data_IF_113140514234
#
_entry.id   IF_113140514234
#
_cell.length_a   1.000
_cell.length_b   1.000
_cell.length_c   1.000
_cell.angle_alpha   90.00
_cell.angle_beta   90.00
_cell.angle_gamma   90.00
#
_symmetry.space_group_name_H-M   'P 1'
#
loop_
_entity.id
_entity.type
_entity.pdbx_description
1 polymer ?
#
# COMPACT_ATOMS: atom_id res chain seq x y z
N UNK A 1 -0.88 8.60 -3.10
CA UNK A 1 0.20 9.67 -3.43
C UNK A 1 -0.51 10.31 -4.75
N UNK A 2 -0.23 11.80 -5.41
CA UNK A 2 -0.49 11.99 -6.40
C UNK A 2 0.80 12.04 -7.52
N UNK A 3 0.74 11.94 -8.70
CA UNK A 3 1.95 12.23 -9.77
C UNK A 3 2.64 14.13 -9.45
N UNK A 4 3.89 14.04 -9.00
CA UNK A 4 4.32 15.61 -9.38
C UNK A 4 3.23 16.21 -10.75
N UNK A 5 2.63 17.57 -10.45
CA UNK A 5 2.49 18.30 -11.66
C UNK A 5 0.73 17.85 -12.18
N UNK A 6 0.58 16.74 -11.48
CA UNK A 6 -0.98 17.04 -11.51
C UNK A 6 -1.43 18.01 -11.67
N UNK A 7 -2.99 17.88 -12.84
CA UNK A 7 -3.73 18.80 -12.52
C UNK A 7 -4.69 18.72 -11.32
N UNK A 8 -5.08 19.38 -10.26
CA UNK A 8 -6.09 18.60 -9.01
C UNK A 8 -7.47 19.14 -9.64
N UNK A 9 -7.76 19.76 -10.06
CA UNK A 9 -8.75 20.07 -11.08
C UNK A 9 -9.25 18.54 -12.07
N UNK A 10 -8.20 18.19 -12.89
CA UNK A 10 -8.64 17.29 -13.99
C UNK A 10 -7.04 15.92 -13.83
N UNK A 11 -8.12 15.32 -12.58
CA UNK A 11 -7.40 14.04 -11.93
C UNK A 11 -7.57 12.85 -12.62
N UNK A 12 -6.50 12.37 -13.77
CA UNK A 12 -6.11 11.18 -14.55
C UNK A 12 -5.76 9.71 -13.58
N UNK A 13 -6.37 8.17 -13.45
CA UNK A 13 -6.28 6.95 -13.00
C UNK A 13 -4.23 7.48 -12.81
N UNK A 14 -3.73 7.55 -14.16
CA UNK A 14 -1.68 7.57 -13.72
C UNK A 14 -1.39 8.59 -12.97
N UNK A 15 -2.77 9.64 -12.64
CA UNK A 15 -1.81 10.68 -11.61
C UNK A 15 -1.81 9.96 -9.92
N UNK A 16 -2.53 8.88 -9.63
CA UNK A 16 -2.60 8.49 -8.58
C UNK A 16 -1.30 7.05 -8.55
N UNK A 17 -0.59 7.74 -7.36
CA UNK A 17 0.41 6.63 -7.41
C UNK A 17 0.45 5.62 -5.52
N UNK A 18 1.11 4.63 -6.14
CA UNK A 18 1.32 3.48 -4.64
C UNK A 18 2.34 4.43 -3.99
N UNK A 19 1.76 4.29 -3.01
CA UNK A 19 2.87 5.12 -1.56
C UNK A 19 3.47 4.51 -1.04
N UNK A 20 3.89 3.15 -1.49
CA UNK A 20 4.65 1.96 -1.08
C UNK A 20 6.04 1.73 -2.25
N UNK A 21 5.32 1.85 -3.67
CA UNK A 21 6.40 2.16 -5.07
C UNK A 21 6.35 2.80 -6.18
N UNK A 22 5.61 3.71 -5.74
CA UNK A 22 5.39 4.72 -6.61
C UNK A 22 4.92 4.53 -7.98
N UNK A 23 4.51 2.96 -8.57
CA UNK A 23 3.63 2.80 -9.55
C UNK A 23 2.61 3.88 -9.60
N UNK A 24 2.05 4.50 -10.90
CA UNK A 24 0.78 4.76 -11.07
C UNK A 24 -0.61 3.63 -11.15
N UNK A 25 -1.79 3.71 -10.82
CA UNK A 25 -2.56 3.12 -11.03
C UNK A 25 -2.80 2.54 -12.39
N UNK A 26 -3.15 1.81 -12.90
CA UNK A 26 -3.83 1.23 -14.39
C UNK A 26 -4.76 -0.15 -13.71
N UNK A 27 -5.67 -0.21 -15.04
CA UNK A 27 -6.59 -1.22 -14.60
C UNK A 27 -5.81 -2.77 -14.51
N UNK A 28 -4.92 -2.85 -14.92
CA UNK A 28 -4.19 -4.29 -14.84
C UNK A 28 -3.41 -4.52 -12.92
N UNK A 29 -3.63 -3.35 -12.60
CA UNK A 29 -2.91 -3.14 -10.89
C UNK A 29 -4.06 -2.40 -10.18
N UNK A 30 -4.35 -3.15 -9.40
CA UNK A 30 -5.43 -2.70 -8.72
C UNK A 30 -4.99 -2.06 -7.14
N UNK A 31 -5.40 -0.81 -6.61
CA UNK A 31 -5.31 -0.35 -5.56
C UNK A 31 -6.11 -0.53 -4.60
N UNK A 32 -6.17 -0.15 -3.49
CA UNK A 32 -7.04 0.03 -2.32
C UNK A 32 -6.48 1.45 -1.92
N UNK A 33 -7.46 2.08 -1.39
CA UNK A 33 -7.39 3.40 -1.15
C UNK A 33 -7.38 3.57 0.58
N UNK A 34 -6.56 4.02 1.52
CA UNK A 34 -6.45 4.34 2.63
C UNK A 34 -6.98 5.71 2.86
N UNK A 35 -6.04 6.13 4.39
CA UNK A 35 -6.84 7.56 4.88
C UNK A 35 -5.99 8.33 4.13
N UNK A 36 -6.43 10.00 3.85
CA UNK A 36 -6.06 11.02 2.49
C UNK A 36 -5.69 10.06 1.26
N UNK A 37 -6.15 9.95 0.79
CA UNK A 37 -6.19 9.43 -0.75
C UNK A 37 -4.76 9.01 -0.78
N UNK A 38 -4.50 7.73 0.57
CA UNK A 38 -3.06 7.10 0.33
C UNK A 38 -3.53 5.42 -0.46
N UNK A 39 -2.76 4.88 -1.10
CA UNK A 39 -2.72 4.23 -2.28
C UNK A 39 -1.62 2.88 -1.88
N UNK A 40 -2.57 2.03 -1.38
CA UNK A 40 -1.75 0.49 -1.62
C UNK A 40 -1.91 -0.48 -2.79
N UNK A 41 -1.30 -0.44 -3.88
CA UNK A 41 -0.98 -1.68 -4.85
C UNK A 41 -1.11 -3.03 -4.75
N UNK A 42 -1.90 -3.70 -5.87
CA UNK A 42 -1.96 -5.21 -5.11
C UNK A 42 -0.76 -5.93 -5.23
N UNK A 43 0.26 -5.95 -5.74
CA UNK A 43 1.54 -5.98 -6.21
C UNK A 43 2.24 -5.67 -4.48
N UNK A 44 2.42 -4.82 -4.31
CA UNK A 44 2.67 -4.43 -2.77
C UNK A 44 1.90 -4.93 -1.54
N UNK A 45 0.93 -5.09 -1.92
CA UNK A 45 -0.05 -5.57 -1.19
C UNK A 45 0.42 -7.04 -0.79
N UNK A 46 0.73 -7.43 -1.82
CA UNK A 46 1.20 -9.20 -2.30
C UNK A 46 2.37 -9.55 -1.40
N UNK A 47 3.38 -8.79 -1.52
CA UNK A 47 4.71 -8.42 -1.21
C UNK A 47 4.81 -8.58 0.98
N UNK A 48 3.65 -8.00 0.84
CA UNK A 48 3.55 -7.38 2.91
C UNK A 48 2.47 -8.62 3.03
N UNK A 49 1.63 -8.93 2.77
CA UNK A 49 1.06 -10.46 3.02
C UNK A 49 2.12 -11.79 2.86
N UNK A 50 3.11 -11.99 2.19
CA UNK A 50 3.76 -12.64 1.99
C UNK A 50 5.20 -12.71 3.39
N UNK A 51 5.16 -11.40 3.58
CA UNK A 51 6.39 -11.04 4.97
C UNK A 51 5.62 -11.15 5.91
N UNK A 52 4.26 -10.81 5.90
CA UNK A 52 3.33 -11.12 7.40
C UNK A 52 3.65 -12.87 7.62
N UNK A 53 3.77 -13.66 6.52
CA UNK A 53 2.82 -14.88 6.44
C UNK A 53 4.18 -15.45 7.19
N UNK A 54 5.38 -15.26 6.42
CA UNK A 54 7.34 -15.56 6.90
C UNK A 54 7.88 -15.01 7.84
N UNK A 55 6.62 -14.55 8.69
CA UNK A 55 7.14 -13.62 9.70
C UNK A 55 8.67 -12.64 9.23
N UNK A 56 8.65 -12.06 8.50
CA UNK A 56 9.80 -11.45 7.82
C UNK A 56 8.91 -9.91 7.42
N UNK A 57 8.68 -9.30 9.03
CA UNK A 57 7.91 -8.14 9.18
C UNK A 57 9.04 -7.33 10.13
N UNK A 58 8.92 -5.70 10.74
CA UNK A 58 9.38 -5.15 11.08
C UNK A 58 8.69 -5.30 12.63
N UNK A 59 9.11 -6.04 13.78
CA UNK A 59 8.53 -6.45 15.04
C UNK A 59 7.55 -5.04 15.55
N UNK A 60 8.27 -4.02 15.44
CA UNK A 60 7.58 -2.51 16.50
C UNK A 60 8.20 -1.71 16.13
N UNK A 61 7.26 -0.57 15.69
CA UNK A 61 7.70 0.79 15.07
C UNK A 61 6.52 1.76 15.61
N UNK A 62 7.33 2.52 16.04
CA UNK A 62 6.34 3.52 16.62
C UNK A 62 6.34 4.75 15.33
N UNK A 63 6.14 4.68 14.33
CA UNK A 63 5.76 5.50 12.89
C UNK A 63 4.53 4.80 12.50
N UNK A 64 3.79 6.06 11.69
CA UNK A 64 2.91 6.34 11.44
C UNK A 64 2.66 5.11 10.18
N UNK A 65 1.34 4.62 10.24
CA UNK A 65 1.22 3.84 9.25
C UNK A 65 0.53 4.44 8.19
N UNK A 66 1.21 4.21 6.69
CA UNK A 66 0.68 5.07 5.63
C UNK A 66 -0.52 4.69 5.49
N UNK A 67 -1.25 4.05 5.53
CA UNK A 67 -2.60 3.48 5.24
C UNK A 67 -3.78 4.00 6.03
N UNK A 68 -3.56 4.03 7.19
CA UNK A 68 -4.19 4.50 8.38
C UNK A 68 -4.21 5.86 9.63
N UNK A 69 -2.56 6.66 8.89
CA UNK A 69 -2.41 7.11 9.79
C UNK A 69 -2.22 7.16 11.54
N UNK A 70 -2.24 6.15 12.20
CA UNK A 70 -2.16 5.37 13.60
C UNK A 70 -0.58 4.65 13.75
N UNK A 71 0.05 5.40 14.86
CA UNK A 71 1.07 4.60 15.58
C UNK A 71 0.44 3.40 15.85
N UNK A 72 0.86 2.13 15.55
CA UNK A 72 0.45 1.11 15.73
C UNK A 72 1.60 0.34 16.17
N UNK A 73 1.39 -0.64 17.63
CA UNK A 73 2.46 -1.06 17.88
C UNK A 73 2.78 -2.76 17.36
N UNK A 74 2.07 -3.33 16.58
CA UNK A 74 1.76 -4.32 15.89
C UNK A 74 2.97 -4.28 14.75
N UNK A 75 3.37 -5.60 14.85
CA UNK A 75 4.55 -5.90 13.45
C UNK A 75 3.50 -5.31 11.99
N UNK A 76 4.63 -4.59 11.24
CA UNK A 76 4.04 -3.59 10.28
C UNK A 76 5.29 -4.34 9.14
N UNK A 77 4.27 -4.70 7.48
CA UNK A 77 5.70 -4.23 6.35
C UNK A 77 5.96 -2.79 6.36
N UNK A 78 7.20 -2.85 5.57
CA UNK A 78 7.70 -1.43 5.60
C UNK A 78 8.22 -1.73 4.13
N UNK A 79 8.44 -0.13 3.22
CA UNK A 79 9.31 -0.67 2.21
C UNK A 79 9.92 1.04 2.36
N UNK A 80 11.29 0.48 1.12
CA UNK A 80 11.54 2.37 0.89
C UNK A 80 10.45 3.23 0.28
N UNK A 81 10.15 4.43 0.74
CA UNK A 81 9.46 5.64 0.51
C UNK A 81 9.57 5.90 -0.85
N UNK A 82 9.11 5.65 -1.88
CA UNK A 82 8.89 6.31 -3.50
C UNK A 82 10.02 8.02 -3.29
N UNK A 83 10.21 8.40 -4.21
CA UNK A 83 11.00 9.57 -4.36
C UNK A 83 9.95 10.61 -4.38
N UNK A 84 8.61 10.15 -4.80
CA UNK A 84 7.37 11.26 -4.69
C UNK A 84 7.04 11.47 -3.33
N UNK A 85 7.27 10.61 -2.55
CA UNK A 85 6.90 11.21 -1.00
C UNK A 85 7.28 12.37 -0.61
N UNK A 86 6.54 12.71 0.52
CA UNK A 86 6.79 14.07 1.13
C UNK A 86 7.94 14.11 1.79
N UNK A 87 8.75 14.70 1.93
CA UNK A 87 10.38 14.95 2.09
C UNK A 87 10.78 14.42 3.25
N UNK A 88 10.16 14.06 4.46
CA UNK A 88 10.19 13.74 5.58
C UNK A 88 10.15 12.35 5.92
N UNK A 89 9.51 11.48 4.69
CA UNK A 89 8.87 9.69 5.05
C UNK A 89 9.99 9.42 4.16
N UNK A 90 11.30 8.84 4.92
CA UNK A 90 12.43 7.77 4.05
C UNK A 90 11.47 6.35 4.06
N UNK A 91 10.53 6.04 4.78
CA UNK A 91 9.75 4.55 4.61
C UNK A 91 8.57 4.49 4.74
N UNK A 92 7.76 3.74 3.73
CA UNK A 92 6.49 3.47 3.86
C UNK A 92 6.09 1.90 4.42
N UNK A 93 4.80 2.00 5.44
CA UNK A 93 4.72 1.55 6.60
C UNK A 93 3.07 0.58 6.38
N UNK A 94 2.79 -0.43 6.70
CA UNK A 94 1.86 -0.89 6.27
C UNK A 94 1.58 -1.57 7.82
N UNK A 95 0.18 -1.54 8.11
CA UNK A 95 0.03 -2.25 9.45
C UNK A 95 -0.21 -3.66 9.31
N UNK A 96 -0.75 -4.70 9.92
CA UNK A 96 -1.58 -5.96 9.22
C UNK A 96 -2.96 -5.51 9.38
N UNK A 97 -3.50 -4.81 10.18
CA UNK A 97 -5.06 -5.00 10.16
C UNK A 97 -5.06 -4.27 8.65
N UNK A 98 -4.06 -3.33 8.32
CA UNK A 98 -4.66 -2.56 7.15
C UNK A 98 -4.29 -3.61 5.59
N UNK A 99 -3.26 -3.99 5.69
CA UNK A 99 -3.30 -5.20 4.63
C UNK A 99 -3.94 -6.33 4.67
N UNK A 100 -4.84 -6.54 5.80
CA UNK A 100 -5.99 -7.82 6.07
C UNK A 100 -7.23 -7.05 5.62
N UNK A 101 -7.23 -6.00 5.72
CA UNK A 101 -8.40 -4.93 5.10
C UNK A 101 -8.04 -4.89 3.72
N UNK A 102 -7.17 -4.38 3.33
CA UNK A 102 -7.06 -4.28 1.54
C UNK A 102 -7.06 -5.74 1.12
N UNK A 103 -6.05 -6.62 1.27
CA UNK A 103 -6.70 -8.11 1.03
C UNK A 103 -8.23 -8.22 1.09
N UNK A 104 -9.37 -8.29 1.96
CA UNK A 104 -10.70 -8.50 1.73
C UNK A 104 -11.28 -7.71 0.68
N UNK A 105 -10.46 -6.46 0.71
CA UNK A 105 -11.52 -5.55 -0.47
C UNK A 105 -11.07 -6.00 -2.19
N UNK A 106 -9.91 -6.23 -2.05
CA UNK A 106 -9.63 -7.25 -3.43
C UNK A 106 -10.50 -8.69 -3.57
N UNK A 107 -10.22 -9.23 -2.58
CA UNK A 107 -10.91 -10.67 -2.73
C UNK A 107 -11.85 -10.17 -3.44
N UNK A 108 -12.90 -9.43 -3.15
CA UNK A 108 -14.89 -8.90 -2.92
C UNK A 108 -14.86 -8.53 -4.21
N UNK A 109 -13.20 -7.85 -4.67
CA UNK A 109 -13.87 -7.19 -6.33
C UNK A 109 -12.98 -8.01 -7.32
N UNK A 110 -13.96 -8.87 -7.90
CA UNK A 110 -13.81 -9.98 -9.10
C UNK A 110 -13.37 -8.95 -10.34
N UNK A 111 -13.54 -7.81 -10.44
CA UNK A 111 -13.13 -7.15 -11.45
C UNK A 111 -11.67 -6.27 -11.19
N UNK A 112 -11.17 -6.47 -9.91
CA UNK A 112 -9.44 -6.20 -9.34
C UNK A 112 -8.69 -7.31 -10.61
N UNK A 113 -9.32 -8.38 -10.44
CA UNK A 113 -8.22 -9.53 -11.34
C UNK A 113 -7.07 -9.97 -10.06
N UNK A 114 -7.32 -9.59 -8.95
CA UNK A 114 -6.45 -9.51 -7.89
C UNK A 114 -6.35 -10.93 -7.46
N UNK A 115 -5.29 -11.70 -7.08
CA UNK A 115 -5.55 -12.93 -6.49
C UNK A 115 -4.71 -13.37 -5.40
N UNK A 116 -5.52 -13.46 -4.47
CA UNK A 116 -4.33 -13.70 -3.03
C UNK A 116 -2.99 -14.53 -3.24
N UNK A 117 -2.50 -14.26 -3.40
CA UNK A 117 -0.92 -15.15 -2.74
C UNK A 117 -0.93 -16.54 -2.08
N UNK A 118 -0.75 -17.51 -2.60
CA UNK A 118 -0.42 -18.47 -2.70
C UNK A 118 0.78 -19.12 -1.72
N UNK A 119 0.45 -19.16 -0.55
CA UNK A 119 1.63 -19.69 0.32
C UNK A 119 2.19 -21.10 0.36
N UNK A 120 3.39 -20.99 -1.01
CA UNK A 120 4.07 -22.22 -1.23
C UNK A 120 4.98 -22.80 -0.04
N UNK A 121 4.22 -23.66 0.76
CA UNK A 121 5.07 -24.34 1.92
C UNK A 121 6.30 -25.19 1.90
#
# INVERSE_FOLDING_TARGET
MHRPGSNSDHMEPEDFLCDFCGRSWTVAQPFVEGHQGSCLCGQCLTTALRAFESNNVEPTCCDLCTMCLEARKEPAWCAPAPAQSPANRTTARVCRPCSTQAKRTLERDPESGWKRPVSNA
#
